data_IF_481340303096
#
_entry.id   IF_481340303096
#
_cell.length_a   1.000
_cell.length_b   1.000
_cell.length_c   1.000
_cell.angle_alpha   90.00
_cell.angle_beta   90.00
_cell.angle_gamma   90.00
#
_symmetry.space_group_name_H-M   'P 1'
#
loop_
_entity.id
_entity.type
_entity.pdbx_description
1 polymer ?
#
# COMPACT_ATOMS: atom_id res chain seq x y z
N UNK A 1 -12.29 13.65 22.69
CA UNK A 1 -13.63 13.21 22.12
C UNK A 1 -14.18 14.15 23.05
N UNK A 2 -15.99 13.81 22.50
CA UNK A 2 -16.28 15.06 23.36
C UNK A 2 -16.54 16.49 22.68
N UNK A 3 -16.50 16.98 21.48
CA UNK A 3 -16.61 18.07 20.97
C UNK A 3 -17.99 18.36 20.02
N UNK A 4 -17.87 19.46 19.49
CA UNK A 4 -19.40 18.51 18.24
C UNK A 4 -18.79 18.80 17.00
N UNK A 5 -17.67 18.52 16.94
CA UNK A 5 -16.64 18.26 15.51
C UNK A 5 -16.37 16.58 15.36
N UNK A 6 -16.85 15.77 16.67
CA UNK A 6 -16.03 14.41 16.86
C UNK A 6 -16.82 13.96 15.52
N UNK A 7 -16.17 13.46 14.76
CA UNK A 7 -16.96 12.22 13.74
C UNK A 7 -16.17 11.19 14.02
N UNK A 8 -16.84 9.77 14.18
CA UNK A 8 -15.84 8.27 14.03
C UNK A 8 -16.04 8.02 12.69
N UNK A 9 -14.73 7.96 12.51
CA UNK A 9 -14.33 7.36 10.84
C UNK A 9 -14.67 5.74 10.97
N UNK A 10 -14.55 5.53 11.89
CA UNK A 10 -14.40 3.62 12.10
C UNK A 10 -14.91 3.52 13.53
N UNK A 11 -16.15 2.00 13.48
CA UNK A 11 -17.09 1.76 14.49
C UNK A 11 -16.69 0.19 14.44
N UNK A 12 -16.48 -0.40 14.97
CA UNK A 12 -16.69 -2.30 15.07
C UNK A 12 -16.01 -2.94 14.27
N UNK A 13 -14.99 -2.33 13.52
CA UNK A 13 -14.09 -2.64 12.93
C UNK A 13 -13.38 -4.11 13.00
N UNK A 14 -13.70 -5.16 12.71
CA UNK A 14 -12.87 -6.18 13.08
C UNK A 14 -12.75 -7.97 11.99
N UNK A 15 -11.48 -7.68 11.44
CA UNK A 15 -11.22 -9.31 10.58
C UNK A 15 -10.03 -9.35 10.96
N UNK A 16 -10.00 -10.95 10.41
CA UNK A 16 -8.13 -10.96 10.11
C UNK A 16 -7.75 -11.00 8.67
N UNK A 17 -6.93 -11.21 8.74
CA UNK A 17 -6.19 -11.05 7.14
C UNK A 17 -5.43 -12.18 6.82
N UNK A 18 -5.00 -13.36 6.35
CA UNK A 18 -3.87 -14.63 5.48
C UNK A 18 -3.21 -14.13 5.30
N UNK A 19 -1.97 -14.48 5.37
CA UNK A 19 -0.74 -14.73 4.09
C UNK A 19 -0.57 -14.93 2.87
N UNK A 20 -0.60 -13.94 2.28
CA UNK A 20 -0.59 -14.17 0.36
C UNK A 20 -2.00 -14.12 0.20
N UNK A 21 -3.24 -13.59 0.96
CA UNK A 21 -4.62 -13.15 0.55
C UNK A 21 -4.11 -11.50 -0.39
N UNK A 22 -5.37 -11.50 -1.44
CA UNK A 22 -5.52 -10.50 -2.30
C UNK A 22 -6.98 -10.22 -1.78
N UNK A 23 -6.99 -9.19 -0.52
CA UNK A 23 -8.10 -8.29 -0.49
C UNK A 23 -8.96 -7.30 -1.15
N UNK A 24 -9.80 -7.03 -1.72
CA UNK A 24 -10.20 -6.45 -2.28
C UNK A 24 -11.40 -4.91 -1.59
N UNK A 25 -10.60 -3.75 -0.63
CA UNK A 25 -11.75 -3.08 -0.21
C UNK A 25 -12.77 -2.07 -0.82
N UNK A 26 -13.94 -2.27 -0.86
CA UNK A 26 -14.48 -1.19 -1.33
C UNK A 26 -15.87 -0.46 -0.33
N UNK A 27 -16.11 0.94 -0.58
CA UNK A 27 -17.11 1.40 0.04
C UNK A 27 -17.34 2.85 -0.81
N UNK A 28 -18.40 4.03 -0.29
CA UNK A 28 -18.43 4.85 -0.70
C UNK A 28 -17.26 6.46 -0.05
N UNK A 29 -17.29 7.32 -0.81
CA UNK A 29 -15.80 8.41 -0.13
C UNK A 29 -16.69 8.66 1.00
N UNK A 30 -16.09 8.58 2.21
CA UNK A 30 -15.88 9.20 3.75
C UNK A 30 -16.36 8.07 4.35
N UNK A 31 -16.82 6.29 3.82
CA UNK A 31 -16.89 5.32 4.53
C UNK A 31 -15.88 4.62 5.60
N UNK A 32 -14.33 5.76 5.36
CA UNK A 32 -13.37 4.96 6.73
C UNK A 32 -12.32 4.39 5.89
N UNK A 33 -12.62 3.76 4.39
CA UNK A 33 -11.30 2.77 4.11
C UNK A 33 -9.92 3.82 4.68
N UNK A 34 -9.67 5.20 3.89
CA UNK A 34 -8.41 5.57 3.91
C UNK A 34 -7.89 5.40 5.22
N UNK A 35 -8.91 6.10 6.51
CA UNK A 35 -8.92 5.93 7.85
C UNK A 35 -8.12 4.25 8.24
N UNK A 36 -8.63 3.47 7.49
CA UNK A 36 -8.34 1.99 8.20
C UNK A 36 -7.44 1.31 7.25
N UNK A 37 -6.82 2.26 6.65
CA UNK A 37 -5.17 1.78 5.89
C UNK A 37 -4.06 2.46 6.49
N UNK A 38 -4.97 3.14 6.92
CA UNK A 38 -3.87 4.08 8.24
C UNK A 38 -3.51 3.70 9.88
N UNK A 39 -4.54 2.94 10.08
CA UNK A 39 -4.64 2.35 11.15
C UNK A 39 -3.49 0.87 11.19
N UNK A 40 -3.64 0.18 9.75
CA UNK A 40 -3.27 -1.22 9.88
C UNK A 40 -1.69 -1.02 9.47
N UNK A 41 -1.60 -0.14 8.83
CA UNK A 41 -0.14 0.31 8.66
C UNK A 41 0.45 1.11 9.67
N UNK A 42 0.18 1.71 10.88
CA UNK A 42 0.23 1.87 12.35
C UNK A 42 0.75 3.51 11.96
N UNK A 43 0.34 4.77 10.88
CA UNK A 43 0.78 5.64 10.62
C UNK A 43 -1.02 6.46 12.15
N UNK A 44 -2.14 5.77 12.08
CA UNK A 44 -2.91 6.34 13.19
C UNK A 44 -3.28 5.09 13.97
N UNK A 45 -2.95 5.92 15.54
CA UNK A 45 -3.26 4.78 16.39
C UNK A 45 -5.24 4.94 16.89
N UNK A 46 -5.30 3.74 16.43
CA UNK A 46 -7.11 3.50 17.13
C UNK A 46 -7.44 3.96 18.58
N UNK A 47 -8.82 4.85 18.68
CA UNK A 47 -9.11 5.18 19.62
C UNK A 47 -9.36 4.08 20.37
N UNK A 48 -9.71 2.84 20.45
CA UNK A 48 -10.30 2.08 20.84
C UNK A 48 -9.87 0.64 19.74
N UNK A 49 -9.73 -0.34 20.86
CA UNK A 49 -9.42 -1.66 19.90
C UNK A 49 -7.58 -2.05 19.41
N UNK A 50 -7.07 -2.89 18.98
CA UNK A 50 -5.75 -3.06 18.92
C UNK A 50 -5.53 -3.07 17.01
N UNK A 51 -4.69 -3.02 16.83
CA UNK A 51 -4.16 -3.69 14.90
C UNK A 51 -3.09 -4.73 15.57
N UNK A 52 -3.39 -5.84 15.61
CA UNK A 52 -2.62 -7.45 15.52
C UNK A 52 -1.13 -7.29 13.77
N UNK A 53 -0.23 -7.15 14.17
CA UNK A 53 0.89 -8.02 13.17
C UNK A 53 1.47 -9.51 13.58
N UNK A 54 1.20 -10.44 13.50
CA UNK A 54 1.45 -11.80 13.92
C UNK A 54 0.87 -11.72 15.15
N UNK A 55 -0.47 -11.44 15.52
CA UNK A 55 -0.46 -11.51 16.90
C UNK A 55 0.04 -10.37 17.97
N UNK A 56 0.64 -9.55 17.62
CA UNK A 56 1.55 -8.75 18.36
C UNK A 56 0.83 -7.22 17.87
N UNK A 57 0.26 -6.38 19.20
CA UNK A 57 -0.48 -5.44 18.85
C UNK A 57 0.77 -4.22 18.50
N UNK A 58 0.99 -3.71 17.33
CA UNK A 58 1.81 -2.77 16.58
C UNK A 58 1.69 -1.31 17.63
N UNK A 59 1.16 -0.79 18.48
CA UNK A 59 1.21 -0.43 19.38
C UNK A 59 1.39 -0.16 20.82
N UNK A 60 1.90 -1.76 21.05
CA UNK A 60 2.53 -2.47 22.32
C UNK A 60 3.46 -1.78 23.02
N UNK A 61 4.52 -1.58 21.99
CA UNK A 61 5.89 -0.63 21.71
C UNK A 61 5.96 0.18 20.62
N UNK A 62 6.99 1.32 20.75
CA UNK A 62 7.26 2.31 19.22
C UNK A 62 8.32 1.55 18.67
N UNK A 63 8.74 0.67 19.35
CA UNK A 63 9.90 -0.21 18.12
C UNK A 63 9.03 -1.09 17.53
N UNK A 64 8.10 -1.77 17.55
CA UNK A 64 6.72 -2.16 17.12
C UNK A 64 5.88 -1.63 16.14
N UNK A 65 6.02 -0.16 16.34
CA UNK A 65 5.05 0.15 16.09
C UNK A 65 6.26 1.19 14.56
N UNK A 66 7.45 1.23 14.41
CA UNK A 66 8.24 1.51 13.66
C UNK A 66 8.32 0.15 12.73
N UNK A 67 8.78 -0.71 13.16
CA UNK A 67 8.56 -2.25 12.60
C UNK A 67 7.70 -2.33 11.27
N UNK A 68 6.39 -2.08 12.10
CA UNK A 68 5.25 -2.14 11.10
C UNK A 68 5.11 -1.52 10.18
N UNK A 69 5.57 -0.43 9.95
CA UNK A 69 5.65 0.33 8.55
C UNK A 69 6.31 0.35 7.60
N UNK A 70 7.55 -0.73 8.39
CA UNK A 70 8.63 -1.40 7.03
C UNK A 70 7.55 -2.76 6.41
N UNK A 71 6.60 -3.18 7.80
CA UNK A 71 6.57 -4.57 7.06
C UNK A 71 4.99 -4.80 6.21
N UNK A 72 4.46 -3.36 6.58
CA UNK A 72 3.18 -3.13 6.24
C UNK A 72 3.35 -1.66 5.64
N UNK A 73 3.29 -2.37 4.07
CA UNK A 73 3.75 -1.07 3.48
C UNK A 73 2.24 -0.47 2.84
N UNK A 74 2.34 0.90 2.25
CA UNK A 74 1.07 1.91 2.16
C UNK A 74 1.76 2.49 1.30
N UNK A 75 1.12 2.33 -0.26
CA UNK A 75 0.54 3.38 -1.07
C UNK A 75 -0.57 4.42 -1.21
N UNK A 76 -0.47 5.05 -1.02
CA UNK A 76 -1.23 6.08 -1.14
C UNK A 76 -2.02 6.74 -2.20
N UNK A 77 -3.34 7.05 -2.66
CA UNK A 77 -3.96 7.96 -3.67
C UNK A 77 -2.64 8.91 -4.07
N UNK A 78 -2.31 8.57 -5.81
CA UNK A 78 -1.58 9.51 -6.15
C UNK A 78 -0.01 9.29 -5.25
N UNK A 79 0.32 8.36 -5.58
CA UNK A 79 1.57 8.74 -4.56
C UNK A 79 2.79 8.91 -5.49
N UNK A 80 2.79 9.48 -6.62
CA UNK A 80 3.28 10.65 -7.55
C UNK A 80 3.80 11.52 -7.19
N UNK A 81 3.12 12.18 -5.95
CA UNK A 81 2.93 13.55 -5.58
C UNK A 81 3.86 13.78 -4.37
N UNK A 82 4.43 12.18 -3.95
CA UNK A 82 5.15 11.68 -2.93
C UNK A 82 7.12 11.67 -3.35
N UNK A 83 6.99 12.11 -4.81
CA UNK A 83 8.54 11.61 -4.94
C UNK A 83 9.25 13.22 -5.04
N UNK A 84 10.56 13.12 -3.97
CA UNK A 84 11.13 14.50 -4.07
C UNK A 84 13.31 14.44 -3.94
N UNK A 85 13.11 12.98 -4.29
CA UNK A 85 15.09 12.52 -4.54
C UNK A 85 14.95 13.13 -5.93
N UNK A 86 16.58 13.41 -6.04
CA UNK A 86 16.71 14.01 -7.52
C UNK A 86 17.06 12.87 -8.39
N UNK A 87 16.79 11.62 -7.96
CA UNK A 87 17.05 10.18 -8.88
C UNK A 87 15.96 9.34 -8.89
N UNK A 88 15.08 8.80 -9.56
CA UNK A 88 14.48 7.38 -9.66
C UNK A 88 15.00 6.29 -8.36
N UNK A 89 16.50 6.39 -8.86
CA UNK A 89 17.04 5.44 -7.84
C UNK A 89 17.28 5.78 -6.57
N UNK A 90 17.42 6.85 -6.12
CA UNK A 90 17.20 7.72 -4.73
C UNK A 90 16.19 7.32 -4.20
N UNK A 91 15.01 8.10 -5.23
CA UNK A 91 13.28 7.96 -4.51
C UNK A 91 13.30 6.35 -4.16
N UNK A 92 13.68 5.37 -4.49
CA UNK A 92 13.41 3.93 -4.47
C UNK A 92 14.03 3.34 -3.79
N UNK A 93 15.04 3.77 -3.31
CA UNK A 93 15.95 3.63 -2.13
C UNK A 93 16.01 3.99 -1.06
N UNK A 94 15.31 5.01 -0.90
CA UNK A 94 14.71 5.62 0.64
C UNK A 94 14.13 5.07 1.38
N UNK A 95 13.46 3.90 1.09
CA UNK A 95 12.78 3.46 2.14
C UNK A 95 13.62 2.26 2.92
N UNK A 96 14.22 1.68 1.77
CA UNK A 96 15.50 0.44 2.36
C UNK A 96 16.68 0.90 3.00
N UNK A 97 17.74 2.28 2.55
CA UNK A 97 18.33 3.09 3.24
C UNK A 97 17.55 3.37 5.21
N UNK A 98 16.35 3.76 5.15
CA UNK A 98 15.56 4.29 6.58
C UNK A 98 15.73 2.83 7.23
N UNK A 99 15.54 1.68 6.40
CA UNK A 99 15.66 0.34 7.35
C UNK A 99 16.99 -0.44 8.28
N UNK A 100 18.26 0.42 7.17
CA UNK A 100 19.20 0.40 8.02
C UNK A 100 20.08 -0.58 7.44
N UNK A 101 19.82 -1.29 6.07
CA UNK A 101 20.25 -2.30 4.72
C UNK A 101 21.57 -1.60 4.57
N UNK A 102 22.53 -2.75 3.90
CA UNK A 102 23.85 -2.33 3.70
C UNK A 102 23.57 -1.66 2.33
N UNK A 103 24.57 -1.08 1.52
CA UNK A 103 24.63 -0.95 0.13
C UNK A 103 24.37 -1.90 -1.01
N UNK A 104 24.89 -2.81 -0.74
CA UNK A 104 24.36 -4.76 -1.71
C UNK A 104 23.10 -5.00 -1.76
N UNK A 105 22.40 -4.82 -0.41
CA UNK A 105 21.22 -5.02 -0.11
C UNK A 105 20.32 -4.18 -1.41
N UNK A 106 20.63 -2.69 -0.70
CA UNK A 106 20.00 -1.53 -1.12
C UNK A 106 19.55 -1.42 -2.85
N UNK A 107 20.99 -1.73 -3.40
CA UNK A 107 21.30 -2.08 -4.90
C UNK A 107 20.22 -2.86 -5.40
N UNK A 108 20.28 -4.29 -4.77
CA UNK A 108 19.31 -5.32 -5.43
C UNK A 108 17.93 -5.31 -5.21
N UNK A 109 17.19 -4.56 -4.31
CA UNK A 109 15.92 -4.31 -3.87
C UNK A 109 15.47 -3.86 -4.93
N UNK A 110 16.11 -1.85 -4.62
CA UNK A 110 16.08 -1.33 -6.12
C UNK A 110 15.65 -1.70 -7.35
N UNK A 111 16.77 -2.33 -7.91
CA UNK A 111 16.97 -2.79 -8.95
C UNK A 111 15.50 -3.93 -9.35
N UNK A 112 15.08 -5.09 -8.60
CA UNK A 112 14.35 -5.87 -8.36
C UNK A 112 12.62 -5.32 -8.31
N UNK A 113 12.33 -4.24 -7.13
CA UNK A 113 11.75 -3.08 -7.15
C UNK A 113 11.22 -2.34 -8.56
N UNK A 114 12.48 -1.49 -9.65
CA UNK A 114 12.10 -1.22 -10.36
C UNK A 114 11.74 -2.21 -11.42
N UNK A 115 12.21 -3.45 -11.71
CA UNK A 115 11.57 -4.82 -12.64
C UNK A 115 10.91 -4.84 -12.51
N UNK A 116 9.80 -5.33 -11.21
CA UNK A 116 8.59 -5.57 -11.17
C UNK A 116 7.47 -4.37 -11.83
N UNK A 117 7.76 -2.83 -11.24
CA UNK A 117 7.08 -1.92 -11.59
C UNK A 117 7.06 -1.53 -13.80
N UNK A 118 8.32 -2.26 -14.33
CA UNK A 118 8.64 -1.72 -15.49
C UNK A 118 9.46 -0.64 -16.03
N UNK A 119 10.31 -0.02 -14.61
CA UNK A 119 11.16 1.06 -14.51
C UNK A 119 12.76 0.61 -15.26
N UNK A 120 13.33 1.15 -15.99
CA UNK A 120 14.22 0.60 -17.04
C UNK A 120 15.69 1.11 -16.42
N UNK A 121 17.31 0.50 -16.16
CA UNK A 121 18.52 0.98 -15.90
C UNK A 121 18.52 2.30 -16.03
N UNK A 122 17.97 3.00 -16.95
CA UNK A 122 18.35 4.25 -17.91
C UNK A 122 17.22 4.92 -17.01
N UNK A 123 16.11 4.70 -16.57
CA UNK A 123 15.46 5.39 -15.76
C UNK A 123 15.75 5.70 -13.77
N UNK A 124 16.58 4.75 -13.70
CA UNK A 124 17.22 4.73 -12.89
C UNK A 124 17.86 6.25 -12.52
N UNK A 125 18.33 6.55 -13.38
CA UNK A 125 19.59 7.62 -13.31
C UNK A 125 18.74 9.36 -13.15
N UNK A 126 17.78 9.07 -14.15
CA UNK A 126 17.48 10.03 -14.57
C UNK A 126 16.29 10.65 -13.17
N UNK A 127 16.04 12.08 -13.08
CA UNK A 127 15.26 13.10 -12.37
C UNK A 127 13.96 12.54 -12.58
N UNK A 128 13.16 12.16 -10.79
CA UNK A 128 11.47 11.40 -11.15
C UNK A 128 10.83 12.49 -12.20
N UNK A 129 11.17 13.71 -12.02
CA UNK A 129 10.37 14.79 -12.41
C UNK A 129 10.33 15.05 -13.63
N UNK A 130 10.97 14.02 -14.50
CA UNK A 130 11.40 14.22 -15.97
C UNK A 130 10.43 12.95 -16.60
N UNK A 131 9.78 12.30 -15.52
CA UNK A 131 8.69 11.33 -15.96
C UNK A 131 7.28 11.80 -16.61
N UNK A 132 6.94 10.56 -17.24
CA UNK A 132 5.49 10.90 -17.54
C UNK A 132 5.00 10.76 -15.97
N UNK A 133 3.50 10.89 -15.85
CA UNK A 133 2.38 10.81 -14.57
C UNK A 133 2.43 8.88 -14.14
N UNK A 134 2.71 8.46 -15.01
CA UNK A 134 2.43 6.65 -15.40
C UNK A 134 3.16 6.56 -14.72
N UNK A 135 4.90 6.83 -15.24
CA UNK A 135 5.69 6.25 -14.64
C UNK A 135 5.89 6.56 -13.16
N UNK A 136 5.88 8.11 -13.16
CA UNK A 136 6.19 8.42 -11.65
C UNK A 136 5.41 7.90 -10.70
N UNK A 137 4.06 7.47 -10.77
CA UNK A 137 3.36 5.86 -9.96
C UNK A 137 3.72 4.94 -10.18
N UNK A 138 4.54 4.45 -11.23
CA UNK A 138 5.14 3.29 -11.18
C UNK A 138 6.24 3.36 -10.06
N UNK A 139 7.49 4.70 -9.95
CA UNK A 139 8.39 5.15 -9.28
C UNK A 139 8.08 4.66 -7.52
N UNK A 140 6.87 5.52 -7.63
CA UNK A 140 6.55 5.73 -5.62
C UNK A 140 5.96 4.34 -5.52
N UNK A 141 4.75 3.35 -6.14
CA UNK A 141 5.29 1.89 -6.23
C UNK A 141 6.26 1.22 -5.51
N UNK A 142 7.54 1.28 -6.51
CA UNK A 142 8.52 0.58 -6.54
C UNK A 142 9.25 1.19 -5.12
N UNK A 143 9.15 2.43 -4.90
CA UNK A 143 9.65 2.67 -3.26
C UNK A 143 9.29 2.18 -2.09
N UNK A 144 7.80 1.79 -2.44
CA UNK A 144 7.31 0.65 -1.00
C UNK A 144 7.52 -0.39 -1.43
N UNK A 145 7.63 -1.38 -2.46
CA UNK A 145 7.87 -2.68 -2.76
C UNK A 145 9.61 -3.20 -2.53
N UNK A 146 9.98 -2.35 -2.67
CA UNK A 146 12.01 -2.12 -2.29
C UNK A 146 11.78 -2.34 -1.00
N UNK A 147 10.74 -2.02 0.34
CA UNK A 147 11.15 -2.62 1.46
C UNK A 147 10.61 -3.95 1.71
N UNK A 148 10.24 -4.69 0.68
CA UNK A 148 9.80 -5.87 0.68
C UNK A 148 9.00 -6.46 1.72
N UNK A 149 7.24 -5.70 2.12
CA UNK A 149 6.32 -5.81 2.95
C UNK A 149 6.23 -7.39 2.68
N UNK A 150 5.49 -7.38 4.04
CA UNK A 150 4.77 -8.19 4.27
C UNK A 150 2.98 -8.08 4.05
N UNK A 151 2.71 -7.00 3.68
CA UNK A 151 1.82 -7.04 3.38
C UNK A 151 1.84 -5.57 2.78
N UNK A 152 0.73 -5.35 1.37
CA UNK A 152 1.19 -4.15 0.61
C UNK A 152 -0.03 -3.46 0.63
N UNK A 153 -0.35 -2.43 1.16
CA UNK A 153 -1.59 -1.66 1.44
C UNK A 153 -1.55 -0.99 -0.18
N UNK A 154 -2.66 -0.66 -1.04
CA UNK A 154 -2.77 -0.07 -2.25
C UNK A 154 -4.21 0.69 -2.54
N UNK A 155 -3.75 2.22 -1.89
CA UNK A 155 -5.44 2.95 -2.17
C UNK A 155 -5.60 3.80 -3.31
N UNK A 156 -6.51 3.14 -4.28
CA UNK A 156 -6.81 3.51 -5.68
C UNK A 156 -5.51 3.23 -6.69
N UNK A 157 -4.61 2.71 -6.64
CA UNK A 157 -3.25 2.27 -7.19
C UNK A 157 -3.17 2.18 -8.81
N UNK A 158 -4.37 2.00 -9.59
CA UNK A 158 -4.86 2.72 -10.61
C UNK A 158 -5.33 3.90 -11.15
N UNK A 159 -5.83 4.55 -10.46
CA UNK A 159 -7.26 5.65 -10.46
C UNK A 159 -6.23 7.02 -11.63
N UNK A 160 -6.65 7.46 -12.38
CA UNK A 160 -6.42 8.31 -13.45
C UNK A 160 -5.39 7.74 -14.54
N UNK A 161 -5.73 6.84 -14.76
CA UNK A 161 -4.55 6.38 -15.47
C UNK A 161 -4.91 5.88 -16.83
N UNK A 162 -4.67 5.90 -18.05
CA UNK A 162 -5.51 5.00 -19.08
C UNK A 162 -5.60 3.88 -19.32
N UNK A 163 -6.45 2.70 -20.12
CA UNK A 163 -6.79 1.49 -19.73
C UNK A 163 -5.25 0.97 -19.82
N UNK A 164 -4.35 1.04 -20.64
CA UNK A 164 -3.13 0.15 -20.92
C UNK A 164 -2.42 0.38 -19.96
N UNK A 165 -1.96 1.52 -19.23
CA UNK A 165 -1.53 1.58 -18.20
C UNK A 165 -1.62 1.20 -16.76
N UNK A 166 -3.07 1.25 -16.75
CA UNK A 166 -4.47 0.56 -15.14
C UNK A 166 -3.92 -0.92 -15.69
N UNK A 167 -4.12 -1.36 -16.64
CA UNK A 167 -3.92 -3.04 -16.59
C UNK A 167 -2.57 -3.34 -15.92
N UNK A 168 -1.66 -2.69 -16.91
CA UNK A 168 0.06 -3.31 -16.74
C UNK A 168 0.30 -2.89 -14.65
N UNK A 169 -0.38 -1.89 -14.18
CA UNK A 169 0.00 -1.33 -13.09
C UNK A 169 -0.64 -3.10 -12.09
N UNK A 170 -1.81 -3.53 -12.62
CA UNK A 170 -2.42 -4.37 -11.47
C UNK A 170 -1.67 -5.70 -12.10
N UNK A 171 -1.46 -5.93 -13.38
CA UNK A 171 -0.62 -6.88 -13.22
C UNK A 171 0.59 -7.25 -12.93
N UNK A 172 1.67 -6.33 -12.83
CA UNK A 172 2.79 -5.77 -11.95
C UNK A 172 2.62 -5.91 -10.43
N UNK A 173 1.03 -5.73 -9.46
CA UNK A 173 0.90 -6.12 -8.78
C UNK A 173 0.75 -7.44 -8.37
N UNK A 174 -0.18 -8.27 -9.13
CA UNK A 174 -0.27 -9.78 -8.87
C UNK A 174 0.86 -10.26 -9.23
N UNK A 175 1.56 -9.82 -10.01
CA UNK A 175 3.15 -10.65 -10.51
C UNK A 175 4.03 -10.67 -9.50
N UNK A 176 4.13 -9.59 -8.43
CA UNK A 176 4.56 -9.28 -7.42
C UNK A 176 4.23 -10.05 -5.93
N UNK A 177 2.50 -10.14 -5.96
CA UNK A 177 1.82 -10.68 -5.37
C UNK A 177 2.34 -12.38 -4.86
N UNK A 178 2.63 -13.03 -6.14
CA UNK A 178 2.74 -14.07 -6.52
C UNK A 178 4.35 -14.65 -6.61
N UNK A 179 5.33 -13.64 -7.15
CA UNK A 179 6.58 -13.93 -6.51
C UNK A 179 7.14 -13.79 -5.01
N UNK A 180 6.55 -13.31 -4.33
CA UNK A 180 7.00 -13.03 -3.00
C UNK A 180 5.99 -13.36 -2.08
N UNK A 181 5.09 -13.87 -2.63
CA UNK A 181 4.03 -14.49 -1.54
C UNK A 181 3.40 -13.39 -0.46
N UNK A 182 3.28 -12.20 -1.10
CA UNK A 182 2.86 -10.76 -0.16
C UNK A 182 1.70 -10.96 -0.04
N UNK A 183 1.20 -10.49 1.09
CA UNK A 183 -0.23 -10.23 1.30
C UNK A 183 -0.91 -8.88 0.73
N UNK A 184 -1.82 -8.87 -0.07
CA UNK A 184 -2.24 -7.49 -0.89
C UNK A 184 -3.40 -6.72 -0.36
N UNK A 185 -3.78 -5.75 -0.04
CA UNK A 185 -4.85 -4.77 0.43
C UNK A 185 -5.10 -3.89 -0.74
N UNK A 186 -6.42 -3.82 -1.27
CA UNK A 186 -6.58 -3.07 -2.61
C UNK A 186 -7.87 -2.37 -2.39
N UNK A 187 -7.59 -0.91 -1.95
CA UNK A 187 -9.01 -0.44 -2.39
C UNK A 187 -9.15 0.46 -3.55
N UNK A 188 -10.38 0.22 -4.18
CA UNK A 188 -10.70 0.27 -5.29
C UNK A 188 -12.27 0.73 -5.70
N UNK A 189 -12.33 1.83 -6.53
CA UNK A 189 -13.74 1.94 -7.11
C UNK A 189 -14.30 1.15 -7.96
N UNK A 190 -13.15 -0.03 -9.16
CA UNK A 190 -13.68 -0.27 -10.19
C UNK A 190 -14.27 -2.11 -9.08
N UNK A 191 -15.10 -2.01 -9.29
CA UNK A 191 -15.92 -3.76 -9.33
C UNK A 191 -14.90 -4.37 -9.77
N UNK A 192 -15.12 -4.11 -11.13
CA UNK A 192 -14.14 -5.24 -12.14
C UNK A 192 -12.99 -5.66 -11.70
N UNK A 193 -12.64 -4.95 -11.10
CA UNK A 193 -10.72 -4.86 -10.79
C UNK A 193 -10.60 -5.79 -10.10
N UNK A 194 -11.52 -5.50 -8.60
CA UNK A 194 -12.00 -5.75 -7.17
C UNK A 194 -11.96 -7.57 -7.38
N UNK A 195 -13.22 -7.37 -8.54
CA UNK A 195 -13.72 -9.00 -9.02
C UNK A 195 -12.91 -9.77 -8.91
N UNK A 196 -11.58 -9.30 -9.96
CA UNK A 196 -10.69 -10.34 -11.11
C UNK A 196 -9.50 -10.48 -10.13
N UNK A 197 -9.26 -9.61 -9.35
CA UNK A 197 -7.89 -10.00 -8.42
C UNK A 197 -8.55 -10.14 -7.05
N UNK A 198 -9.18 -9.92 -6.26
CA UNK A 198 -9.39 -10.38 -5.22
C UNK A 198 -9.78 -12.00 -4.84
N UNK A 199 -9.26 -12.32 -3.68
CA UNK A 199 -9.86 -13.91 -3.04
C UNK A 199 -11.00 -13.30 -2.25
N UNK A 200 -10.97 -11.86 -1.82
CA UNK A 200 -11.81 -11.37 -0.38
C UNK A 200 -11.92 -10.39 -0.54
N UNK A 201 -13.12 -9.67 -0.26
CA UNK A 201 -14.38 -8.70 -0.31
C UNK A 201 -14.21 -7.86 1.13
N UNK A 202 -13.71 -7.15 1.45
CA UNK A 202 -14.66 -6.34 2.87
C UNK A 202 -15.06 -4.92 2.14
N UNK A 203 -16.56 -4.34 2.43
CA UNK A 203 -16.96 -3.61 2.44
C UNK A 203 -17.49 -2.77 3.02
N UNK A 204 -17.07 -1.42 3.19
CA UNK A 204 -17.89 -0.38 4.22
C UNK A 204 -18.03 0.26 3.63
N UNK A 205 -19.51 0.81 4.59
CA UNK A 205 -20.34 1.38 4.93
C UNK A 205 -20.81 1.69 6.09
N UNK A 206 -21.04 3.40 6.25
CA UNK A 206 -21.08 4.36 7.34
C UNK A 206 -20.10 3.77 8.48
N UNK A 207 -18.95 3.79 7.82
CA UNK A 207 -17.65 3.47 8.76
C UNK A 207 -17.92 2.29 9.93
N UNK A 208 -18.11 1.64 9.11
CA UNK A 208 -18.72 0.30 9.70
C UNK A 208 -17.94 -1.24 8.65
N UNK A 209 -17.80 -2.21 9.03
CA UNK A 209 -17.61 -3.41 7.69
C UNK A 209 -18.59 -4.30 7.87
N UNK A 210 -19.31 -4.07 6.76
CA UNK A 210 -20.66 -4.43 6.60
C UNK A 210 -20.68 -6.04 5.47
N UNK A 211 -19.53 -6.13 4.97
CA UNK A 211 -19.45 -7.56 4.56
C UNK A 211 -18.22 -7.82 4.40
N UNK A 212 -17.71 -8.75 4.53
CA UNK A 212 -16.85 -9.76 4.79
C UNK A 212 -16.87 -11.39 4.54
N UNK A 213 -16.52 -11.28 2.77
CA UNK A 213 -17.05 -12.47 1.77
C UNK A 213 -15.63 -12.57 0.89
N UNK A 214 -16.12 -13.68 -0.32
CA UNK A 214 -15.47 -14.12 -1.00
C UNK A 214 -16.27 -12.93 -2.53
N UNK A 215 -15.61 -12.34 -3.18
CA UNK A 215 -16.28 -11.33 -4.45
C UNK A 215 -17.33 -12.57 -5.89
#
# INVERSE_FOLDING_TARGET
AGTPFEHVALKDVSFCVERGEFIGIIGHTGSGKSTLMQHLNGLLKPTDGSVLLDGQDIWSDKRLTKQSRFRVGLVFQYPEYQLFEETVYKDIAFGPKNMGLDPAEIDRRVREAAGFVGITEQQLEVSPFDLSGGQKRRVAIAGVIAMEPDVLILDEPAAGLDPEGREDILKNIDAYRKSKNATIMMVSHSMSDVARLSDRLLVLNGSELVIDDTP
#
